data_IF_242932978818
#
_entry.id   IF_242932978818
#
_cell.length_a   1.000
_cell.length_b   1.000
_cell.length_c   1.000
_cell.angle_alpha   90.00
_cell.angle_beta   90.00
_cell.angle_gamma   90.00
#
_symmetry.space_group_name_H-M   'P 1'
#
loop_
_entity.id
_entity.type
_entity.pdbx_description
1 polymer ?
#
# COMPACT_ATOMS: atom_id res chain seq x y z
N UNK A 1 13.54 12.07 -16.47
CA UNK A 1 12.14 11.86 -16.06
C UNK A 1 12.22 12.84 -14.56
N UNK A 2 11.01 14.09 -14.63
CA UNK A 2 10.72 14.51 -13.58
C UNK A 2 10.30 13.55 -12.42
N UNK A 3 10.47 14.09 -11.36
CA UNK A 3 10.41 13.68 -10.10
C UNK A 3 8.85 13.23 -9.93
N UNK A 4 7.96 14.56 -10.06
CA UNK A 4 7.05 14.31 -9.93
C UNK A 4 6.28 13.02 -10.90
N UNK A 5 6.43 13.29 -12.03
CA UNK A 5 6.24 11.63 -12.81
C UNK A 5 6.71 10.29 -12.15
N UNK A 6 7.95 10.47 -11.30
CA UNK A 6 7.88 9.36 -10.11
C UNK A 6 6.74 9.52 -9.11
N UNK A 7 6.42 10.13 -8.64
CA UNK A 7 5.68 10.49 -7.37
C UNK A 7 4.08 10.26 -8.02
N UNK A 8 3.73 10.62 -9.19
CA UNK A 8 2.70 10.29 -10.00
C UNK A 8 2.55 9.03 -9.96
N UNK A 9 2.81 8.23 -10.58
CA UNK A 9 3.27 6.74 -10.88
C UNK A 9 2.73 5.96 -9.70
N UNK A 10 3.95 6.50 -8.41
CA UNK A 10 3.58 5.87 -7.33
C UNK A 10 2.28 5.70 -6.42
N UNK A 11 1.91 7.31 -6.75
CA UNK A 11 0.53 7.21 -6.16
C UNK A 11 -0.44 6.67 -6.61
N UNK A 12 -0.70 6.45 -7.36
CA UNK A 12 -1.66 5.66 -8.40
C UNK A 12 -2.10 4.47 -8.05
N UNK A 13 -0.51 3.79 -8.06
CA UNK A 13 -1.07 2.16 -8.00
C UNK A 13 -1.15 2.45 -6.32
N UNK A 14 -0.42 3.36 -5.91
CA UNK A 14 -0.87 2.71 -4.35
C UNK A 14 -1.85 3.06 -4.38
N UNK A 15 -2.58 4.36 -4.09
CA UNK A 15 -4.13 4.31 -3.84
C UNK A 15 -5.28 3.96 -4.64
N UNK A 16 -4.53 3.20 -5.88
CA UNK A 16 -5.40 1.73 -6.55
C UNK A 16 -5.62 0.90 -5.60
N UNK A 17 -4.15 0.27 -5.33
CA UNK A 17 -3.73 -0.67 -4.64
C UNK A 17 -5.31 -0.71 -2.90
N UNK A 18 -4.60 0.63 -2.53
CA UNK A 18 -5.39 0.60 -1.13
C UNK A 18 -7.37 0.95 -1.42
N UNK A 19 -7.60 1.38 -2.66
CA UNK A 19 -9.38 1.55 -3.12
C UNK A 19 -9.60 -0.38 -3.22
N UNK A 20 -8.75 -0.99 -4.00
CA UNK A 20 -9.09 -2.14 -3.86
C UNK A 20 -9.28 -3.45 -2.58
N UNK A 21 -7.96 -2.61 -1.92
CA UNK A 21 -8.21 -3.66 -0.53
C UNK A 21 -9.45 -2.94 0.29
N UNK A 22 -10.29 -1.60 0.08
CA UNK A 22 -11.49 -1.25 0.63
C UNK A 22 -12.57 -2.43 0.19
N UNK A 23 -12.55 -2.45 -0.91
CA UNK A 23 -13.16 -3.72 -1.90
C UNK A 23 -13.59 -4.84 -1.56
N UNK A 24 -12.42 -5.54 -1.42
CA UNK A 24 -11.75 -6.76 -1.13
C UNK A 24 -12.56 -6.53 0.54
N UNK A 25 -12.44 -5.94 1.60
CA UNK A 25 -13.07 -5.97 2.92
C UNK A 25 -14.31 -6.10 2.82
N UNK A 26 -14.95 -5.54 1.75
CA UNK A 26 -16.83 -4.98 1.68
C UNK A 26 -16.97 -6.85 0.97
N UNK A 27 -15.77 -7.42 0.06
CA UNK A 27 -16.50 -8.56 -0.13
C UNK A 27 -16.38 -9.84 0.68
N UNK A 28 -14.82 -9.74 1.24
CA UNK A 28 -15.25 -10.63 2.67
C UNK A 28 -15.92 -10.41 3.58
N UNK A 29 -16.25 -9.66 3.99
CA UNK A 29 -17.59 -8.98 5.11
C UNK A 29 -18.79 -9.76 4.56
N UNK A 30 -19.35 -9.55 3.36
CA UNK A 30 -20.26 -10.00 2.51
C UNK A 30 -20.45 -11.66 2.53
N UNK A 31 -18.89 -11.85 2.30
CA UNK A 31 -18.84 -13.61 2.43
C UNK A 31 -19.16 -14.11 3.73
N UNK A 32 -18.91 -13.34 5.08
CA UNK A 32 -18.37 -13.66 6.51
C UNK A 32 -20.41 -13.57 6.73
N UNK A 33 -20.93 -12.74 5.89
CA UNK A 33 -22.36 -13.02 6.40
C UNK A 33 -23.55 -13.46 5.53
N UNK A 34 -22.85 -13.97 4.72
CA UNK A 34 -23.44 -14.92 3.57
C UNK A 34 -24.39 -14.42 2.90
N UNK A 35 -23.75 -13.18 2.47
CA UNK A 35 -24.53 -12.28 1.30
C UNK A 35 -23.92 -12.64 0.22
N UNK A 36 -24.58 -12.28 -1.31
CA UNK A 36 -24.03 -12.86 -2.69
C UNK A 36 -23.04 -11.63 -2.99
N UNK A 37 -24.35 -10.01 -2.70
CA UNK A 37 -23.87 -8.90 -3.30
C UNK A 37 -24.01 -7.55 -2.61
N UNK A 38 -22.99 -6.70 -2.65
CA UNK A 38 -22.97 -5.51 -2.21
C UNK A 38 -23.25 -4.29 -2.59
N UNK A 39 -24.49 -4.14 -1.68
CA UNK A 39 -25.29 -2.64 -2.38
C UNK A 39 -24.63 -2.02 -3.20
N UNK A 40 -24.67 -2.00 -3.83
CA UNK A 40 -24.48 -0.35 -4.67
C UNK A 40 -23.27 -0.15 -5.50
N UNK A 41 -22.27 -1.22 -5.81
CA UNK A 41 -21.23 -1.64 -5.96
C UNK A 41 -20.81 -2.29 -7.51
N UNK A 42 -21.71 -2.92 -7.80
CA UNK A 42 -21.41 -3.53 -9.00
C UNK A 42 -20.86 -5.39 -8.78
N UNK A 43 -20.25 -4.71 -7.91
CA UNK A 43 -19.30 -6.33 -7.81
C UNK A 43 -19.83 -7.89 -7.09
N UNK A 44 -19.54 -8.55 -7.24
CA UNK A 44 -20.54 -10.21 -7.00
C UNK A 44 -18.84 -10.38 -5.79
N UNK A 45 -19.10 -10.92 -4.70
CA UNK A 45 -18.73 -12.03 -3.98
C UNK A 45 -17.54 -13.05 -4.63
N UNK A 46 -18.13 -13.31 -5.69
CA UNK A 46 -16.87 -13.60 -7.13
C UNK A 46 -16.32 -13.47 -7.32
N UNK A 47 -16.10 -12.27 -7.26
CA UNK A 47 -14.81 -10.85 -8.14
C UNK A 47 -13.76 -11.42 -6.99
N UNK A 48 -13.79 -11.56 -5.72
CA UNK A 48 -12.91 -11.36 -4.80
C UNK A 48 -11.64 -12.02 -5.47
N UNK A 49 -11.06 -12.86 -5.63
CA UNK A 49 -10.12 -13.40 -5.58
C UNK A 49 -9.20 -12.46 -7.26
N UNK A 50 -10.31 -11.68 -8.02
CA UNK A 50 -9.26 -11.05 -8.84
C UNK A 50 -8.76 -9.62 -7.63
N UNK A 51 -9.85 -9.43 -7.40
CA UNK A 51 -9.92 -7.65 -6.58
C UNK A 51 -8.64 -7.96 -5.44
N UNK A 52 -8.64 -8.96 -4.84
CA UNK A 52 -7.40 -9.41 -3.98
C UNK A 52 -6.34 -9.42 -4.90
N UNK A 53 -6.12 -9.95 -5.97
CA UNK A 53 -5.23 -10.18 -6.72
C UNK A 53 -4.64 -8.53 -7.66
N UNK A 54 -5.33 -7.65 -7.44
CA UNK A 54 -5.11 -6.49 -7.94
C UNK A 54 -5.33 -5.45 -6.97
N UNK A 55 -5.64 -5.58 -5.90
CA UNK A 55 -5.22 -4.96 -4.33
C UNK A 55 -3.52 -5.46 -4.15
N UNK A 56 -3.29 -6.17 -4.13
CA UNK A 56 -1.67 -6.59 -3.38
C UNK A 56 -0.92 -6.42 -5.15
N UNK A 57 -1.79 -6.72 -5.96
CA UNK A 57 -0.45 -6.88 -7.27
C UNK A 57 -0.46 -4.95 -7.21
N UNK A 58 -1.07 -4.12 -7.07
CA UNK A 58 -0.87 -2.52 -7.94
C UNK A 58 0.02 -2.13 -6.07
N UNK A 59 0.07 -2.85 -5.32
CA UNK A 59 0.59 -2.46 -4.01
C UNK A 59 2.33 -2.56 -4.53
N UNK A 60 2.48 -3.74 -4.92
CA UNK A 60 3.85 -4.09 -5.15
C UNK A 60 3.97 -3.79 -6.30
N UNK A 61 3.82 -3.12 -7.15
CA UNK A 61 4.41 -2.38 -8.50
C UNK A 61 4.74 -0.95 -7.95
N UNK A 62 3.54 -0.17 -7.20
CA UNK A 62 3.74 0.68 -6.65
C UNK A 62 5.84 1.02 -5.62
N UNK A 63 5.30 0.04 -4.98
CA UNK A 63 6.84 -0.03 -4.49
C UNK A 63 8.12 -0.73 -5.29
N UNK A 64 7.67 -1.29 -6.42
CA UNK A 64 9.01 -1.39 -7.60
C UNK A 64 9.15 0.05 -8.13
N UNK A 65 7.90 0.66 -7.85
CA UNK A 65 8.42 2.41 -8.86
C UNK A 65 9.18 3.01 -7.24
N UNK A 66 9.12 2.68 -6.42
CA UNK A 66 9.19 3.66 -5.27
C UNK A 66 11.14 3.30 -5.47
N UNK A 67 11.46 1.66 -6.13
CA UNK A 67 12.74 1.45 -5.42
C UNK A 67 13.48 1.58 -7.33
N UNK A 68 12.99 1.95 -7.97
CA UNK A 68 13.33 2.44 -9.13
C UNK A 68 13.41 3.91 -9.03
N UNK A 69 12.92 4.42 -8.47
CA UNK A 69 12.69 6.07 -8.12
C UNK A 69 14.14 6.44 -7.14
N UNK A 70 14.38 5.31 -6.08
CA UNK A 70 15.58 5.45 -5.41
C UNK A 70 16.80 5.74 -6.63
N UNK A 71 17.19 4.61 -7.10
CA UNK A 71 17.85 4.04 -8.00
C UNK A 71 17.94 5.33 -9.59
N UNK A 72 17.25 6.42 -9.16
CA UNK A 72 17.22 7.58 -10.13
C UNK A 72 18.27 8.60 -9.96
N UNK A 73 19.04 9.38 -11.01
CA UNK A 73 20.11 10.05 -10.98
C UNK A 73 19.45 11.02 -10.29
N UNK A 74 18.14 11.72 -10.21
CA UNK A 74 17.15 12.94 -9.66
C UNK A 74 17.37 12.54 -7.79
N UNK A 75 17.47 11.57 -7.32
CA UNK A 75 17.43 11.01 -6.15
C UNK A 75 18.68 10.85 -5.51
N UNK A 76 19.51 10.46 -6.66
CA UNK A 76 20.88 10.46 -5.69
C UNK A 76 21.97 12.02 -5.56
N UNK A 77 21.18 13.10 -5.95
CA UNK A 77 21.26 14.26 -6.02
C UNK A 77 21.13 15.03 -5.17
N UNK A 78 19.69 14.47 -4.22
CA UNK A 78 18.58 15.50 -3.35
C UNK A 78 19.16 14.79 -2.00
N UNK A 79 19.26 13.37 -2.26
CA UNK A 79 19.47 12.80 -0.59
C UNK A 79 21.11 12.04 -0.19
N UNK A 80 21.89 12.65 0.36
CA UNK A 80 23.05 12.23 1.12
C UNK A 80 23.26 10.61 1.22
N UNK A 81 21.90 10.18 1.48
CA UNK A 81 22.43 8.29 1.34
C UNK A 81 21.07 7.56 1.13
N UNK A 82 20.92 7.54 -0.39
CA UNK A 82 19.72 7.25 -1.07
C UNK A 82 19.42 6.17 -0.74
N UNK A 83 20.95 5.34 -0.65
CA UNK A 83 20.36 3.75 -0.09
C UNK A 83 18.88 3.59 0.92
N UNK A 84 19.69 4.59 2.40
CA UNK A 84 18.37 4.57 3.28
C UNK A 84 17.06 4.29 2.88
N UNK A 85 16.29 5.11 1.51
CA UNK A 85 15.30 5.10 0.80
C UNK A 85 14.72 3.31 0.60
N UNK A 86 15.83 2.30 0.97
CA UNK A 86 15.28 0.88 0.27
C UNK A 86 15.20 0.16 1.39
N UNK A 87 15.02 1.09 2.68
CA UNK A 87 14.31 0.82 3.80
C UNK A 87 12.95 1.05 3.54
N UNK A 88 12.55 2.16 3.48
CA UNK A 88 11.26 2.30 3.14
C UNK A 88 10.08 1.51 1.75
N UNK A 89 11.07 1.14 0.98
CA UNK A 89 10.41 -0.52 0.20
C UNK A 89 10.40 -1.67 1.09
N UNK A 90 11.07 -1.96 2.32
CA UNK A 90 10.89 -2.93 2.52
C UNK A 90 9.89 -2.83 3.49
N UNK A 91 9.53 -1.42 4.45
CA UNK A 91 8.58 -1.26 5.16
C UNK A 91 7.24 -1.53 4.24
N UNK A 92 7.02 -0.59 3.11
CA UNK A 92 6.12 -0.61 2.54
C UNK A 92 5.35 -2.12 2.42
N UNK A 93 6.43 -3.08 1.48
CA UNK A 93 6.23 -4.79 1.66
C UNK A 93 5.23 -5.42 2.52
N UNK A 94 6.57 -4.91 3.67
CA UNK A 94 5.59 -5.75 4.74
C UNK A 94 4.36 -5.58 5.38
N UNK A 95 3.92 -3.66 4.92
CA UNK A 95 2.60 -3.42 5.49
C UNK A 95 1.83 -3.51 4.16
N UNK A 96 2.03 -3.82 3.28
CA UNK A 96 1.03 -3.85 2.26
C UNK A 96 0.50 -5.22 2.12
N UNK A 97 1.39 -6.18 2.49
CA UNK A 97 1.38 -7.71 2.78
C UNK A 97 0.45 -8.00 3.70
N UNK A 98 0.68 -7.62 5.22
CA UNK A 98 0.30 -7.40 6.39
C UNK A 98 -1.30 -6.74 6.50
N UNK A 99 -1.64 -6.16 5.71
CA UNK A 99 -2.80 -4.97 5.37
C UNK A 99 -3.48 -6.02 4.74
N UNK A 100 -3.15 -6.76 3.44
CA UNK A 100 -3.97 -7.45 2.78
C UNK A 100 -4.10 -9.11 3.34
N UNK A 101 -3.47 -9.49 4.76
CA UNK A 101 -3.68 -10.93 5.18
C UNK A 101 -5.14 -10.26 5.92
N UNK A 102 -4.83 -9.19 6.34
CA UNK A 102 -6.09 -8.78 7.61
C UNK A 102 -7.62 -9.04 6.75
N UNK A 103 -6.99 -7.97 5.44
CA UNK A 103 -8.49 -8.06 4.83
C UNK A 103 -9.24 -9.36 4.24
N UNK A 104 -7.89 -10.08 4.21
CA UNK A 104 -8.72 -11.53 3.64
C UNK A 104 -9.15 -12.25 4.70
N UNK A 105 -8.81 -12.02 5.99
CA UNK A 105 -9.19 -12.92 6.93
C UNK A 105 -10.52 -12.13 7.86
N UNK A 106 -10.84 -11.14 7.49
CA UNK A 106 -12.41 -10.76 7.48
C UNK A 106 -11.81 -9.81 8.83
N UNK A 107 -10.62 -9.01 9.10
CA UNK A 107 -10.56 -8.21 10.55
C UNK A 107 -10.22 -6.57 10.00
N UNK A 108 -10.53 -6.60 8.08
CA UNK A 108 -10.91 -4.76 8.11
C UNK A 108 -11.74 -4.75 8.45
N UNK A 109 -12.26 -3.87 9.41
CA UNK A 109 -13.31 -2.76 9.87
C UNK A 109 -13.25 -1.85 9.33
N UNK A 110 -12.25 -1.24 8.94
CA UNK A 110 -12.28 0.34 8.48
C UNK A 110 -12.09 0.64 6.94
N UNK A 111 -11.90 1.40 6.46
CA UNK A 111 -11.03 2.34 5.36
C UNK A 111 -9.29 1.63 5.65
N UNK A 112 -8.48 1.34 4.69
CA UNK A 112 -7.43 0.98 5.19
C UNK A 112 -6.42 2.25 5.66
N UNK A 113 -6.40 3.55 5.08
CA UNK A 113 -6.22 4.66 5.54
C UNK A 113 -6.27 4.72 7.44
N UNK A 114 -7.88 4.34 7.84
CA UNK A 114 -8.18 4.88 8.64
C UNK A 114 -7.50 3.57 9.83
N UNK A 115 -7.56 2.62 9.14
CA UNK A 115 -6.73 1.41 9.73
C UNK A 115 -5.90 1.51 10.26
N UNK A 116 -4.55 2.33 9.10
CA UNK A 116 -3.57 2.53 9.41
C UNK A 116 -3.44 3.48 11.01
N UNK A 117 -3.96 4.55 10.74
CA UNK A 117 -4.05 5.42 11.55
C UNK A 117 -4.25 4.65 13.12
N UNK A 118 -5.07 3.91 13.57
CA UNK A 118 -5.51 3.41 14.63
C UNK A 118 -4.47 1.62 14.44
N UNK A 119 -3.49 1.12 14.02
CA UNK A 119 -3.29 0.09 14.55
C UNK A 119 -1.62 0.40 14.76
N UNK A 120 -1.09 -0.24 15.69
CA UNK A 120 0.35 0.33 16.23
C UNK A 120 0.84 -0.49 15.07
N UNK A 121 0.74 -1.80 14.53
CA UNK A 121 1.85 -2.17 13.67
C UNK A 121 2.21 -0.88 12.09
N UNK A 122 0.87 -0.37 11.62
CA UNK A 122 1.43 0.89 10.71
C UNK A 122 1.56 1.94 11.03
N UNK A 123 1.69 2.13 12.49
CA UNK A 123 2.23 3.42 13.22
C UNK A 123 3.49 3.33 13.52
N UNK A 124 3.99 1.92 13.59
CA UNK A 124 5.25 1.23 13.65
C UNK A 124 5.92 1.78 12.51
N UNK A 125 5.34 0.92 11.44
CA UNK A 125 5.83 1.22 10.01
C UNK A 125 6.35 2.94 9.20
N UNK A 126 4.87 3.50 9.67
CA UNK A 126 4.94 4.95 9.45
C UNK A 126 6.17 5.68 10.07
N UNK A 127 6.63 5.43 11.34
CA UNK A 127 7.70 5.80 12.12
C UNK A 127 8.99 5.30 11.54
N UNK A 128 8.65 4.28 11.01
CA UNK A 128 10.18 3.46 10.72
C UNK A 128 10.16 4.36 9.21
N UNK A 129 9.34 4.63 8.02
CA UNK A 129 9.62 5.02 7.14
C UNK A 129 9.62 6.92 7.35
N UNK A 130 9.55 7.35 8.29
CA UNK A 130 9.44 8.81 8.39
C UNK A 130 11.66 8.65 8.99
N UNK A 131 11.85 7.62 9.73
CA UNK A 131 12.99 7.09 10.17
C UNK A 131 14.21 7.42 8.97
N UNK A 132 13.88 6.25 7.92
CA UNK A 132 14.78 6.05 7.17
C UNK A 132 14.69 7.43 5.78
N UNK A 133 13.55 8.29 5.84
CA UNK A 133 13.42 9.56 4.77
C UNK A 133 14.66 10.64 6.10
N UNK A 134 14.78 10.22 7.25
CA UNK A 134 15.55 11.44 7.98
C UNK A 134 17.09 11.00 7.75
N UNK A 135 16.98 9.55 7.54
CA UNK A 135 18.90 9.48 7.41
C UNK A 135 19.02 9.70 6.08
N UNK A 136 18.21 9.19 5.59
CA UNK A 136 18.56 9.34 3.53
C UNK A 136 18.84 11.18 3.78
N UNK A 137 18.43 11.90 4.52
CA UNK A 137 18.60 13.98 4.27
C UNK A 137 19.87 14.13 5.34
N UNK A 138 19.90 13.33 6.32
CA UNK A 138 20.59 14.20 7.26
C UNK A 138 21.59 13.43 7.08
N UNK A 139 22.19 11.97 6.96
CA UNK A 139 23.53 11.21 6.99
C UNK A 139 23.64 11.12 5.53
#
# INVERSE_FOLDING_TARGET
IDLSVWLLAFSLFFFFSLAAIKRQAELVDLIKRKKLKPANRGYKTTDLPVISISALGAGYISVLIMALYVNSPEISQLYSQPQALWGICMVLLFWLTKISLITQRGEMHYDPIIYAVKDITSQICFILILFFISIGILF
#
